data_IF_855145110096
#
_entry.id   IF_855145110096
#
_cell.length_a   1.000
_cell.length_b   1.000
_cell.length_c   1.000
_cell.angle_alpha   90.00
_cell.angle_beta   90.00
_cell.angle_gamma   90.00
#
_symmetry.space_group_name_H-M   'P 1'
#
loop_
_entity.id
_entity.type
_entity.pdbx_description
1 polymer ?
#
# COMPACT_ATOMS: atom_id res chain seq x y z
N UNK A 1 -9.72 23.26 -5.73
CA UNK A 1 -10.81 22.69 -5.81
C UNK A 1 -10.01 21.04 -5.29
N UNK A 2 -10.72 20.04 -4.12
CA UNK A 2 -10.09 18.90 -4.10
C UNK A 2 -10.04 17.82 -4.96
N UNK A 3 -9.14 17.24 -5.28
CA UNK A 3 -8.88 15.60 -6.03
C UNK A 3 -8.43 14.72 -5.15
N UNK A 4 -8.66 13.63 -5.93
CA UNK A 4 -7.95 12.21 -5.83
C UNK A 4 -7.39 11.70 -6.82
N UNK A 5 -5.73 11.30 -6.33
CA UNK A 5 -4.93 10.64 -7.04
C UNK A 5 -4.86 9.24 -6.60
N UNK A 6 -4.88 8.32 -7.64
CA UNK A 6 -4.85 6.79 -7.27
C UNK A 6 -3.66 6.23 -7.94
N UNK A 7 -2.48 5.51 -7.08
CA UNK A 7 -1.73 4.84 -8.28
C UNK A 7 -0.94 3.55 -7.31
N UNK A 8 -0.63 2.60 -8.21
CA UNK A 8 0.62 1.95 -7.77
C UNK A 8 1.76 2.42 -7.15
N UNK A 9 2.15 2.31 -6.03
CA UNK A 9 4.17 2.85 -5.83
C UNK A 9 4.88 1.52 -6.17
N UNK A 10 5.42 1.87 -7.10
CA UNK A 10 6.65 0.80 -7.53
C UNK A 10 7.78 0.88 -6.33
N UNK A 11 8.18 -0.39 -6.16
CA UNK A 11 9.50 -0.68 -4.93
C UNK A 11 10.60 0.60 -4.88
N UNK A 12 10.83 1.31 -6.07
CA UNK A 12 11.64 2.34 -6.14
C UNK A 12 11.79 3.43 -5.69
N UNK A 13 10.03 3.20 -5.25
CA UNK A 13 9.91 4.74 -3.95
C UNK A 13 9.43 5.66 -5.34
N UNK A 14 8.96 5.19 -6.83
CA UNK A 14 8.12 5.89 -7.50
C UNK A 14 6.53 5.43 -7.75
N UNK A 15 5.89 6.36 -8.69
CA UNK A 15 4.74 5.57 -9.26
C UNK A 15 4.55 5.44 -10.60
N UNK A 16 3.54 3.90 -9.99
CA UNK A 16 3.35 3.25 -11.71
C UNK A 16 2.97 4.44 -12.72
N UNK A 17 2.93 3.70 -13.58
CA UNK A 17 2.15 4.43 -15.27
C UNK A 17 0.58 4.60 -14.95
N UNK A 18 0.01 3.73 -14.53
CA UNK A 18 -1.31 3.52 -13.99
C UNK A 18 -1.31 4.49 -12.93
N UNK A 19 -1.70 5.65 -13.11
CA UNK A 19 -2.32 6.76 -12.30
C UNK A 19 -4.05 7.11 -12.78
N UNK A 20 -4.88 7.06 -11.73
CA UNK A 20 -6.14 7.61 -11.91
C UNK A 20 -5.91 8.80 -10.87
N UNK A 21 -6.97 9.52 -11.56
CA UNK A 21 -7.79 10.67 -11.03
C UNK A 21 -9.16 10.62 -10.18
N UNK A 22 -9.88 11.58 -9.72
CA UNK A 22 -10.98 11.82 -9.62
C UNK A 22 -11.61 13.14 -8.78
N UNK A 23 -12.33 14.01 -9.34
CA UNK A 23 -13.02 14.84 -8.08
C UNK A 23 -13.94 14.33 -7.22
N UNK A 24 -14.29 12.93 -7.48
CA UNK A 24 -15.40 12.22 -6.25
C UNK A 24 -14.75 11.48 -5.42
N UNK A 25 -14.91 11.66 -3.92
CA UNK A 25 -14.42 10.62 -3.23
C UNK A 25 -14.61 9.42 -3.36
N UNK A 26 -16.00 8.87 -3.24
CA UNK A 26 -16.84 7.77 -3.70
C UNK A 26 -16.08 7.03 -4.99
N UNK A 27 -15.81 7.92 -5.97
CA UNK A 27 -15.35 6.90 -7.03
C UNK A 27 -14.33 6.86 -6.78
N UNK A 28 -13.39 7.72 -6.37
CA UNK A 28 -11.92 7.73 -5.74
C UNK A 28 -11.52 6.12 -5.09
N UNK A 29 -12.59 5.87 -4.25
CA UNK A 29 -12.61 4.65 -3.19
C UNK A 29 -12.74 3.37 -4.01
N UNK A 30 -13.97 3.41 -5.05
CA UNK A 30 -13.80 2.50 -5.85
C UNK A 30 -12.82 1.89 -6.84
N UNK A 31 -12.10 2.87 -7.50
CA UNK A 31 -10.79 2.87 -7.99
C UNK A 31 -10.17 2.11 -7.14
N UNK A 32 -9.70 2.62 -6.16
CA UNK A 32 -8.67 2.41 -4.82
C UNK A 32 -8.79 0.65 -5.01
N UNK A 33 -10.37 0.56 -4.68
CA UNK A 33 -10.64 -1.04 -4.16
C UNK A 33 -10.38 -1.94 -5.53
N UNK A 34 -10.72 -1.51 -6.47
CA UNK A 34 -10.47 -1.97 -7.75
C UNK A 34 -9.25 -2.98 -7.89
N UNK A 35 -8.08 -1.74 -7.61
CA UNK A 35 -6.46 -1.88 -7.99
C UNK A 35 -6.49 -2.84 -6.85
N UNK A 36 -6.50 -2.70 -5.71
CA UNK A 36 -6.17 -3.90 -4.50
C UNK A 36 -7.14 -4.99 -4.99
N UNK A 37 -8.28 -5.39 -5.77
CA UNK A 37 -8.55 -6.59 -6.04
C UNK A 37 -7.91 -7.01 -7.01
N UNK A 38 -7.43 -6.31 -8.37
CA UNK A 38 -6.48 -6.43 -9.41
C UNK A 38 -5.46 -7.35 -8.63
N UNK A 39 -4.83 -6.77 -7.80
CA UNK A 39 -3.75 -7.50 -7.16
C UNK A 39 -3.67 -8.55 -6.40
N UNK A 40 -4.86 -8.54 -5.67
CA UNK A 40 -4.84 -9.93 -5.01
C UNK A 40 -5.61 -10.82 -5.73
N UNK A 41 -5.60 -10.90 -7.24
CA UNK A 41 -6.20 -11.80 -8.28
C UNK A 41 -5.16 -12.48 -8.88
N UNK A 42 -4.18 -11.46 -9.11
CA UNK A 42 -2.84 -11.62 -9.65
C UNK A 42 -1.86 -12.01 -9.27
N UNK A 43 -1.50 -12.18 -7.64
CA UNK A 43 -0.95 -12.90 -6.96
C UNK A 43 -1.59 -13.60 -6.21
N UNK A 44 -2.95 -14.30 -6.35
CA UNK A 44 -3.72 -15.10 -6.05
C UNK A 44 -3.47 -16.88 -5.33
N UNK A 45 -2.36 -17.16 -6.17
CA UNK A 45 -1.51 -18.55 -5.91
C UNK A 45 -0.13 -17.92 -4.83
N UNK A 46 0.08 -17.00 -4.46
CA UNK A 46 1.40 -16.48 -3.91
C UNK A 46 1.28 -15.88 -2.43
N UNK A 47 -0.19 -15.64 -2.20
CA UNK A 47 -1.05 -14.66 -1.54
C UNK A 47 0.18 -15.24 0.03
N UNK A 48 0.64 -14.22 0.79
CA UNK A 48 1.04 -15.08 2.51
C UNK A 48 0.07 -15.67 3.16
N UNK A 49 0.06 -16.44 3.61
CA UNK A 49 -0.74 -17.05 4.70
C UNK A 49 -1.25 -16.06 5.88
N UNK A 50 -2.22 -16.22 6.74
CA UNK A 50 -2.55 -15.61 7.79
C UNK A 50 -1.79 -15.23 9.13
N UNK A 51 -0.24 -16.08 9.04
CA UNK A 51 0.62 -16.69 10.11
C UNK A 51 1.15 -15.17 9.56
N UNK A 52 1.79 -15.87 8.49
CA UNK A 52 3.16 -14.27 7.88
C UNK A 52 2.72 -13.16 7.58
N UNK A 53 0.90 -13.35 7.51
CA UNK A 53 0.52 -12.04 7.21
C UNK A 53 -0.07 -11.05 8.57
N UNK A 54 -0.05 -11.49 9.87
CA UNK A 54 0.41 -11.18 11.32
C UNK A 54 1.74 -10.73 11.41
N UNK A 55 2.76 -11.55 11.14
CA UNK A 55 3.89 -11.44 11.22
C UNK A 55 4.11 -9.35 10.93
N UNK A 56 3.64 -9.23 9.51
CA UNK A 56 3.86 -7.98 8.82
C UNK A 56 3.36 -6.93 9.49
N UNK A 57 2.26 -7.21 9.65
CA UNK A 57 1.07 -6.14 10.77
C UNK A 57 2.59 -5.93 11.52
N UNK A 58 2.97 -6.47 12.47
CA UNK A 58 4.02 -6.35 13.66
C UNK A 58 4.82 -5.80 13.50
N UNK A 59 5.37 -6.25 12.23
CA UNK A 59 6.67 -5.62 11.20
C UNK A 59 6.44 -4.14 10.72
N UNK A 60 5.15 -3.98 10.75
CA UNK A 60 4.71 -2.66 10.27
C UNK A 60 4.13 -1.52 11.34
N UNK A 61 4.36 -1.88 12.87
CA UNK A 61 4.10 -1.60 13.91
C UNK A 61 5.81 -0.83 14.67
N UNK A 62 6.90 -2.05 13.96
CA UNK A 62 7.96 -1.95 14.70
C UNK A 62 9.11 -1.88 14.37
N UNK A 63 9.10 -2.35 12.80
CA UNK A 63 10.39 -1.49 12.10
C UNK A 63 10.03 -0.34 11.34
N UNK A 64 9.20 0.22 11.36
CA UNK A 64 8.99 1.44 10.64
C UNK A 64 10.01 2.68 10.98
N UNK A 65 11.22 1.94 11.06
CA UNK A 65 12.95 2.37 11.15
C UNK A 65 13.03 2.84 9.71
N UNK A 66 12.81 1.93 8.62
CA UNK A 66 13.10 2.54 7.21
C UNK A 66 13.07 2.93 6.45
N UNK A 67 11.33 3.43 6.53
CA UNK A 67 10.15 4.42 5.89
C UNK A 67 11.03 6.00 6.17
N UNK A 68 12.15 6.13 6.60
CA UNK A 68 12.92 7.40 6.85
C UNK A 68 12.39 8.54 5.73
N UNK A 69 12.08 8.24 4.66
CA UNK A 69 11.87 9.34 3.43
C UNK A 69 10.36 9.82 3.93
N UNK A 70 9.56 9.25 4.62
CA UNK A 70 8.30 9.16 4.93
C UNK A 70 7.88 10.47 6.35
N UNK A 71 9.05 9.96 6.70
CA UNK A 71 8.72 11.10 8.36
C UNK A 71 9.62 12.06 8.59
N UNK A 72 9.30 13.46 8.27
CA UNK A 72 9.93 14.45 8.29
C UNK A 72 10.25 14.95 10.04
N UNK A 73 9.08 14.40 10.78
CA UNK A 73 9.11 14.95 11.88
C UNK A 73 9.48 13.61 13.07
N UNK A 74 9.39 12.49 12.60
CA UNK A 74 9.14 11.88 14.19
C UNK A 74 7.95 11.49 14.87
N UNK A 75 7.00 11.82 14.23
CA UNK A 75 5.65 11.37 14.41
C UNK A 75 5.11 9.83 13.67
N UNK A 76 4.87 8.89 14.94
CA UNK A 76 4.88 7.84 14.65
C UNK A 76 3.23 7.52 14.50
N UNK A 77 2.55 8.49 13.72
CA UNK A 77 0.97 8.39 13.98
C UNK A 77 0.33 7.62 12.45
N UNK A 78 -0.22 6.59 12.69
CA UNK A 78 -0.97 6.23 11.21
C UNK A 78 -2.08 5.18 12.04
N UNK A 79 -3.46 5.18 11.43
CA UNK A 79 -4.30 4.82 11.71
C UNK A 79 -4.76 3.65 10.64
N UNK A 80 -4.84 1.99 11.46
CA UNK A 80 -5.57 0.89 10.20
C UNK A 80 -7.05 0.86 10.38
N UNK A 81 -7.12 0.96 9.03
CA UNK A 81 -8.58 1.14 8.34
C UNK A 81 -8.76 -0.46 8.27
N UNK A 82 -8.24 -0.86 7.73
CA UNK A 82 -8.53 -2.85 7.47
C UNK A 82 -7.47 -3.50 7.78
N UNK A 83 -7.57 -4.94 8.40
CA UNK A 83 -6.31 -5.78 8.08
C UNK A 83 -7.45 -7.11 8.07
N UNK A 84 -7.81 -6.94 6.52
CA UNK A 84 -8.15 -8.17 6.26
C UNK A 84 -7.58 -8.72 5.43
N UNK A 85 -6.76 -10.09 5.58
CA UNK A 85 -5.73 -11.21 4.97
C UNK A 85 -6.24 -11.13 3.59
N UNK A 86 -5.02 -10.85 2.80
CA UNK A 86 -3.74 -10.28 2.77
C UNK A 86 -3.33 -9.10 2.74
N UNK A 87 -4.80 -8.31 3.09
CA UNK A 87 -4.42 -6.73 2.58
C UNK A 87 -4.53 -5.80 3.56
N UNK A 88 -3.55 -4.87 4.18
CA UNK A 88 -3.34 -4.15 4.90
C UNK A 88 -4.01 -2.58 4.43
N UNK A 89 -4.74 -2.08 5.29
CA UNK A 89 -5.22 -0.35 4.95
C UNK A 89 -4.90 0.04 5.82
N UNK A 90 -4.20 1.41 5.74
CA UNK A 90 -4.11 2.45 6.90
C UNK A 90 -3.54 3.65 6.65
N UNK A 91 -3.60 4.45 7.25
CA UNK A 91 -4.16 5.88 6.81
C UNK A 91 -2.63 6.97 7.58
N UNK A 92 -1.51 7.84 7.35
CA UNK A 92 -0.95 8.23 7.88
C UNK A 92 -1.71 9.70 8.74
N UNK A 93 -1.87 9.86 10.01
CA UNK A 93 -2.12 10.84 10.65
C UNK A 93 -2.10 12.42 9.69
N UNK A 94 -0.85 13.02 9.88
CA UNK A 94 -0.43 13.62 9.29
C UNK A 94 -0.18 13.98 7.58
N UNK A 95 -0.70 12.93 6.94
CA UNK A 95 -0.53 13.21 5.70
C UNK A 95 -2.45 12.88 4.90
N UNK A 96 -1.98 13.12 4.13
CA UNK A 96 -3.17 13.32 2.30
C UNK A 96 -3.48 11.66 1.96
N UNK A 97 -2.86 11.00 2.40
CA UNK A 97 -2.12 9.27 1.57
C UNK A 97 -3.36 7.91 2.46
N UNK A 98 -4.14 7.71 2.25
CA UNK A 98 -4.40 6.28 2.43
C UNK A 98 -3.62 5.16 1.45
N UNK A 99 -2.89 4.12 2.20
CA UNK A 99 -2.26 3.43 1.70
C UNK A 99 -2.67 2.00 1.79
N UNK A 100 -2.72 0.77 0.58
CA UNK A 100 -3.66 -0.25 0.83
C UNK A 100 -1.86 -1.04 0.59
N UNK A 101 -1.44 -1.99 1.11
CA UNK A 101 -0.32 -3.82 0.51
C UNK A 101 -1.55 -4.53 1.13
N UNK A 102 -0.75 -5.10 -0.56
CA UNK A 102 -1.48 -6.90 -1.09
C UNK A 102 -0.02 -7.31 -0.50
N UNK A 103 -0.03 -8.23 0.44
CA UNK A 103 1.02 -8.96 0.65
C UNK A 103 0.99 -10.57 -0.41
N UNK A 104 2.46 -10.75 -0.78
CA UNK A 104 2.39 -12.10 -1.59
C UNK A 104 3.94 -12.39 -1.13
N UNK A 105 4.18 -13.99 -1.37
CA UNK A 105 5.56 -14.45 -1.75
C UNK A 105 6.07 -14.04 -2.92
N UNK A 106 7.27 -13.76 -3.04
CA UNK A 106 8.11 -13.41 -4.24
C UNK A 106 9.17 -14.30 -4.11
N UNK A 107 9.68 -15.06 -5.35
CA UNK A 107 11.02 -15.79 -5.28
C UNK A 107 12.08 -14.65 -5.59
N UNK A 108 12.89 -14.86 -4.90
CA UNK A 108 14.37 -13.32 -5.20
C UNK A 108 14.99 -14.08 -5.59
N UNK A 109 15.61 -15.35 -5.74
CA UNK A 109 16.82 -15.88 -5.98
C UNK A 109 16.39 -17.28 -6.83
N UNK A 110 17.41 -17.38 -8.19
CA UNK A 110 16.74 -18.29 -9.00
C UNK A 110 18.18 -19.27 -8.50
N UNK A 111 18.82 -18.79 -7.66
CA UNK A 111 19.82 -20.19 -7.88
C UNK A 111 18.96 -20.58 -6.54
N UNK A 112 18.84 -20.35 -5.50
CA UNK A 112 19.19 -20.96 -3.70
C UNK A 112 17.39 -21.36 -3.69
N UNK A 113 16.39 -20.72 -4.57
CA UNK A 113 15.06 -21.04 -4.11
C UNK A 113 14.37 -20.77 -2.89
N UNK A 114 15.62 -19.13 -2.65
CA UNK A 114 14.90 -18.11 -1.62
C UNK A 114 13.62 -17.45 -2.05
N UNK A 115 12.94 -17.05 -0.97
CA UNK A 115 11.46 -16.87 -0.91
C UNK A 115 11.32 -14.77 0.08
N UNK A 116 10.68 -14.01 -0.25
CA UNK A 116 10.54 -12.97 0.35
C UNK A 116 9.06 -12.55 0.67
N UNK A 117 8.65 -12.38 1.91
CA UNK A 117 7.49 -11.26 1.62
C UNK A 117 7.53 -10.25 1.05
N UNK A 118 6.77 -9.74 -0.41
CA UNK A 118 7.09 -8.61 -0.86
C UNK A 118 5.07 -8.47 -0.82
N UNK A 119 5.42 -7.02 -1.00
CA UNK A 119 3.77 -5.92 -1.41
C UNK A 119 3.60 -5.40 -2.29
N UNK A 120 2.73 -4.91 -2.83
CA UNK A 120 2.10 -4.30 -3.86
C UNK A 120 1.11 -3.78 -3.45
N UNK A 121 1.88 -1.92 -3.35
CA UNK A 121 1.39 -0.84 -2.53
C UNK A 121 0.51 0.05 -3.58
N UNK A 122 -0.47 0.41 -2.86
CA UNK A 122 -1.58 1.42 -3.56
C UNK A 122 -1.39 2.82 -2.92
N UNK A 123 -1.50 3.50 -3.74
CA UNK A 123 -1.55 5.08 -2.65
C UNK A 123 -3.01 5.79 -3.23
N UNK A 124 -4.23 5.98 -2.29
CA UNK A 124 -5.12 7.20 -2.31
C UNK A 124 -4.66 8.54 -1.65
N UNK A 125 -4.06 9.19 -2.96
CA UNK A 125 -4.08 11.32 -2.45
C UNK A 125 -4.59 12.01 -2.47
N UNK A 126 -4.70 12.78 -1.55
CA UNK A 126 -5.94 13.92 -1.63
C UNK A 126 -4.81 15.08 -2.34
N UNK A 127 -4.98 16.06 -2.95
CA UNK A 127 -4.54 16.62 -3.84
C UNK A 127 -4.97 17.86 -4.06
N UNK A 128 -4.59 18.84 -3.53
CA UNK A 128 -5.17 20.52 -4.34
C UNK A 128 -5.27 20.93 -5.52
N UNK A 129 -6.31 21.22 -6.09
CA UNK A 129 -6.71 21.85 -7.42
C UNK A 129 -6.65 23.13 -7.54
N UNK A 130 -5.40 23.40 -8.06
CA UNK A 130 -5.53 24.95 -8.36
C UNK A 130 -6.05 25.65 -9.38
N UNK A 131 -7.00 26.49 -9.48
CA UNK A 131 -7.58 27.17 -10.28
C UNK A 131 -6.52 28.48 -11.07
#
# INVERSE_FOLDING_TARGET
MKGYKIYEELRWGGESSETKHSVNYGKAIQIFNDFIKKATKENKEDLVNEEDFREEIVDLREHQRFNKKLYKDGSRDFEIICRKYPVLIYKYNKTNKMVANVYFWERTSYEYQEYDIESQTFILEEIEIIE
#
